data_IF_741923154304
#
_entry.id   IF_741923154304
#
_cell.length_a   1.000
_cell.length_b   1.000
_cell.length_c   1.000
_cell.angle_alpha   90.00
_cell.angle_beta   90.00
_cell.angle_gamma   90.00
#
_symmetry.space_group_name_H-M   'P 1'
#
loop_
_entity.id
_entity.type
_entity.pdbx_description
1 polymer ?
#
# COMPACT_ATOMS: atom_id res chain seq x y z
N UNK A 1 0.07 -22.54 -0.01
CA UNK A 1 -0.49 -21.08 -0.25
C UNK A 1 0.26 -20.23 0.06
N UNK A 2 0.72 -19.09 -0.68
CA UNK A 2 1.30 -18.04 0.12
C UNK A 2 0.21 -17.19 1.35
N UNK A 3 0.91 -16.63 2.67
CA UNK A 3 -0.37 -16.01 3.04
C UNK A 3 -0.74 -14.58 2.34
N UNK A 4 -1.64 -13.77 2.23
CA UNK A 4 -2.20 -12.45 1.48
C UNK A 4 -0.94 -11.66 1.32
N UNK A 5 -0.27 -11.11 2.74
CA UNK A 5 0.49 -10.50 2.82
C UNK A 5 2.16 -11.28 1.66
N UNK A 6 2.07 -12.22 1.50
CA UNK A 6 3.36 -13.00 1.11
C UNK A 6 2.52 -12.57 -0.39
N UNK A 7 1.61 -13.38 -1.03
CA UNK A 7 1.26 -12.97 -2.41
C UNK A 7 1.34 -11.42 -2.96
N UNK A 8 0.89 -10.52 -2.05
CA UNK A 8 1.01 -8.82 -2.68
C UNK A 8 2.63 -8.93 -2.56
N UNK A 9 3.65 -8.97 -1.71
CA UNK A 9 4.79 -8.91 -2.11
C UNK A 9 5.38 -9.42 -2.73
N UNK A 10 5.58 -11.13 -3.04
CA UNK A 10 5.63 -11.63 -4.49
C UNK A 10 5.32 -10.31 -5.78
N UNK A 11 4.15 -10.50 -6.10
CA UNK A 11 3.42 -9.26 -7.07
C UNK A 11 3.46 -7.95 -6.76
N UNK A 12 4.51 -7.32 -5.87
CA UNK A 12 5.23 -5.85 -6.43
C UNK A 12 6.44 -5.97 -6.15
N UNK A 13 7.35 -6.49 -5.56
CA UNK A 13 8.59 -6.88 -5.65
C UNK A 13 9.14 -8.42 -6.21
N UNK A 14 8.21 -9.00 -6.69
CA UNK A 14 8.81 -10.69 -7.43
C UNK A 14 9.12 -11.53 -6.88
N UNK A 15 9.35 -12.18 -6.87
CA UNK A 15 9.65 -13.73 -6.13
C UNK A 15 11.26 -13.58 -5.52
N UNK A 16 11.88 -12.91 -5.99
CA UNK A 16 13.69 -12.82 -5.57
C UNK A 16 13.69 -12.66 -3.71
N UNK A 17 13.08 -11.70 -3.61
CA UNK A 17 13.02 -10.76 -2.08
C UNK A 17 13.08 -12.12 -1.28
N UNK A 18 11.54 -13.11 -1.88
CA UNK A 18 11.04 -13.99 -0.56
C UNK A 18 12.19 -15.38 -1.03
N UNK A 19 12.34 -15.73 -2.32
CA UNK A 19 13.14 -16.64 -2.57
C UNK A 19 14.84 -16.96 -1.61
N UNK A 20 15.75 -15.72 -1.76
CA UNK A 20 16.78 -15.20 -1.13
C UNK A 20 16.48 -14.95 0.91
N UNK A 21 15.45 -14.79 0.68
CA UNK A 21 15.04 -14.20 2.55
C UNK A 21 13.77 -15.18 2.72
N UNK A 22 13.52 -16.69 2.70
CA UNK A 22 12.79 -16.93 3.46
C UNK A 22 11.97 -17.09 4.31
N UNK A 23 12.28 -16.51 5.75
CA UNK A 23 11.85 -15.61 6.67
C UNK A 23 11.21 -14.36 6.68
N UNK A 24 11.20 -13.71 5.16
CA UNK A 24 11.00 -12.30 4.99
C UNK A 24 9.37 -12.06 5.78
N UNK A 25 8.54 -12.94 5.01
CA UNK A 25 7.24 -12.65 5.50
C UNK A 25 6.44 -12.57 6.51
N UNK A 26 7.55 -13.45 7.53
CA UNK A 26 7.12 -14.17 8.82
C UNK A 26 7.68 -12.58 9.63
N UNK A 27 8.32 -11.92 9.78
CA UNK A 27 9.19 -11.18 9.91
C UNK A 27 9.04 -9.95 9.76
N UNK A 28 7.89 -9.56 8.68
CA UNK A 28 7.34 -8.38 8.05
C UNK A 28 5.98 -8.25 9.27
N UNK A 29 5.46 -9.75 8.96
CA UNK A 29 3.96 -9.73 9.83
C UNK A 29 4.64 -9.45 11.16
N UNK A 30 5.27 -9.92 11.55
CA UNK A 30 5.65 -9.11 13.18
C UNK A 30 6.23 -8.41 13.36
N UNK A 31 6.28 -7.49 12.85
CA UNK A 31 6.82 -5.94 12.76
C UNK A 31 5.80 -4.91 12.86
N UNK A 32 4.91 -5.44 12.21
CA UNK A 32 3.57 -4.59 11.79
C UNK A 32 3.35 -4.00 13.43
N UNK A 33 2.95 -4.54 14.38
CA UNK A 33 2.35 -3.78 15.68
C UNK A 33 3.71 -2.80 16.21
N UNK A 34 4.59 -3.33 15.77
CA UNK A 34 5.72 -1.99 16.47
C UNK A 34 5.93 -0.87 15.39
N UNK A 35 5.36 -0.71 14.40
CA UNK A 35 5.34 0.61 13.72
C UNK A 35 4.56 1.87 14.29
N UNK A 36 3.34 1.27 15.26
CA UNK A 36 2.86 2.49 15.61
C UNK A 36 3.39 3.15 17.05
N UNK A 37 4.21 2.17 17.75
CA UNK A 37 5.00 2.64 19.00
C UNK A 37 6.35 3.63 18.67
N UNK A 38 7.00 3.14 17.41
CA UNK A 38 7.99 3.64 16.34
C UNK A 38 7.71 5.03 16.41
N UNK A 39 6.23 5.10 15.53
CA UNK A 39 5.99 6.53 15.26
C UNK A 39 5.75 7.39 16.72
N UNK A 40 5.33 6.46 17.71
CA UNK A 40 5.07 7.68 18.91
C UNK A 40 6.62 8.17 19.43
N UNK A 41 7.76 7.55 19.09
CA UNK A 41 9.16 7.90 19.78
C UNK A 41 9.71 7.29 20.64
N UNK A 42 8.66 5.80 20.69
CA UNK A 42 9.10 5.11 21.82
C UNK A 42 10.72 4.87 21.76
N UNK A 43 11.22 4.85 23.08
CA UNK A 43 12.91 4.93 22.56
C UNK A 43 13.38 2.71 22.20
N UNK A 44 13.72 2.92 21.25
CA UNK A 44 14.74 1.70 20.81
C UNK A 44 14.89 0.50 21.75
N UNK A 45 15.60 1.08 23.10
CA UNK A 45 16.07 0.26 24.33
C UNK A 45 14.86 -0.56 24.75
N UNK A 46 13.54 -0.18 24.77
CA UNK A 46 12.55 -0.49 25.58
C UNK A 46 11.57 -1.63 24.62
N UNK A 47 12.40 -1.75 23.28
CA UNK A 47 11.80 -2.28 22.08
C UNK A 47 12.84 -3.17 21.45
N UNK A 48 13.71 -4.51 22.02
CA UNK A 48 14.43 -5.02 21.45
C UNK A 48 14.14 -6.09 20.54
N UNK A 49 12.73 -6.90 20.39
CA UNK A 49 12.70 -7.16 19.53
C UNK A 49 12.20 -6.31 18.04
N UNK A 50 11.23 -5.33 18.44
CA UNK A 50 10.96 -4.12 17.23
C UNK A 50 12.59 -3.99 15.99
N UNK A 51 13.73 -4.00 17.11
CA UNK A 51 15.07 -3.14 16.41
C UNK A 51 15.62 -4.63 16.06
N UNK A 52 15.57 -5.68 16.49
CA UNK A 52 16.16 -6.68 15.81
C UNK A 52 15.65 -7.55 14.51
N UNK A 53 13.92 -7.09 14.42
CA UNK A 53 13.03 -7.33 13.36
C UNK A 53 13.19 -5.91 12.39
N UNK A 54 13.46 -4.90 12.90
CA UNK A 54 14.14 -4.00 11.85
C UNK A 54 15.22 -3.71 11.12
N UNK A 55 16.34 -4.73 12.19
CA UNK A 55 17.73 -4.58 11.11
C UNK A 55 17.59 -5.86 10.53
N UNK A 56 16.69 -7.40 10.59
CA UNK A 56 16.21 -8.41 9.97
C UNK A 56 16.05 -8.12 8.83
N UNK A 57 15.23 -7.15 8.41
CA UNK A 57 14.42 -6.89 7.06
C UNK A 57 14.90 -5.68 6.59
N UNK A 58 15.85 -4.82 7.22
CA UNK A 58 16.94 -4.19 6.72
C UNK A 58 17.93 -5.17 5.73
N UNK A 59 18.37 -5.76 6.03
CA UNK A 59 19.15 -6.89 5.84
C UNK A 59 18.88 -7.49 4.52
N UNK A 60 17.93 -7.97 4.67
CA UNK A 60 16.66 -8.74 3.35
C UNK A 60 16.50 -8.00 2.56
N UNK A 61 16.50 -6.60 2.38
CA UNK A 61 16.32 -5.83 1.33
C UNK A 61 17.62 -5.61 0.85
N UNK A 62 18.45 -5.77 1.36
CA UNK A 62 19.97 -5.35 0.69
C UNK A 62 20.44 -6.79 0.00
N UNK A 63 20.46 -8.02 1.04
CA UNK A 63 20.67 -8.95 0.18
C UNK A 63 19.84 -9.07 -1.20
N UNK A 64 18.26 -8.82 -1.30
CA UNK A 64 17.87 -8.61 -2.24
C UNK A 64 17.61 -7.87 -3.25
N UNK A 65 18.35 -6.13 -3.27
CA UNK A 65 18.95 -5.62 -3.88
C UNK A 65 20.38 -5.98 -4.66
N UNK A 66 20.96 -6.27 -3.83
CA UNK A 66 22.41 -7.10 -4.03
C UNK A 66 22.12 -8.04 -5.57
N UNK A 67 21.45 -8.80 -4.93
CA UNK A 67 20.76 -10.05 -5.68
C UNK A 67 20.38 -9.50 -7.65
N UNK A 68 19.05 -8.84 -7.04
CA UNK A 68 18.40 -8.37 -8.29
C UNK A 68 19.21 -7.60 -8.74
N UNK A 69 20.38 -6.51 -8.64
CA UNK A 69 21.23 -5.85 -9.53
C UNK A 69 22.40 -6.70 -9.85
N UNK A 70 22.60 -7.51 -9.68
CA UNK A 70 23.50 -8.18 -10.21
C UNK A 70 23.16 -9.63 -11.04
N UNK A 71 21.89 -9.76 -10.83
CA UNK A 71 20.89 -10.97 -11.66
C UNK A 71 20.45 -10.37 -12.82
N UNK A 72 19.84 -8.95 -12.39
CA UNK A 72 18.66 -8.60 -13.80
C UNK A 72 19.47 -8.28 -15.12
N UNK A 73 18.79 -8.52 -16.15
CA UNK A 73 18.97 -8.29 -17.71
C UNK A 73 17.76 -7.85 -18.23
N UNK A 74 18.04 -7.07 -19.06
CA UNK A 74 16.81 -6.51 -20.23
C UNK A 74 15.80 -7.50 -20.42
N UNK A 75 16.67 -8.46 -21.13
CA UNK A 75 15.74 -9.86 -21.52
C UNK A 75 14.91 -10.69 -20.42
N UNK A 76 15.19 -9.94 -19.17
CA UNK A 76 14.23 -10.76 -18.21
C UNK A 76 12.75 -10.22 -18.31
N UNK A 77 12.75 -9.07 -18.96
CA UNK A 77 11.54 -8.22 -18.39
C UNK A 77 10.33 -9.07 -19.28
N UNK A 78 9.16 -8.91 -18.84
CA UNK A 78 7.71 -9.29 -19.32
C UNK A 78 6.93 -8.91 -20.33
N UNK A 79 6.34 -8.70 -20.84
CA UNK A 79 5.28 -8.19 -22.21
C UNK A 79 4.51 -6.86 -21.43
N UNK A 80 4.39 -7.44 -20.32
CA UNK A 80 3.82 -6.28 -19.14
C UNK A 80 4.26 -5.31 -17.96
N UNK A 81 6.05 -5.62 -18.59
CA UNK A 81 6.67 -4.29 -18.31
C UNK A 81 7.36 -5.18 -16.64
N UNK A 82 6.79 -6.31 -15.79
CA UNK A 82 7.18 -6.99 -15.09
C UNK A 82 8.45 -7.48 -14.54
N UNK A 83 9.25 -7.62 -13.85
CA UNK A 83 10.64 -8.70 -13.85
C UNK A 83 10.63 -9.69 -12.34
N UNK A 84 11.55 -10.95 -12.71
CA UNK A 84 10.90 -11.92 -10.98
C UNK A 84 12.50 -11.24 -10.36
N UNK A 85 13.13 -10.68 -11.08
CA UNK A 85 14.05 -9.80 -9.83
C UNK A 85 13.60 -8.27 -9.17
N UNK A 86 13.11 -7.62 -9.99
CA UNK A 86 12.20 -6.32 -9.69
C UNK A 86 10.90 -6.20 -8.87
N UNK A 87 10.18 -7.20 -9.61
CA UNK A 87 8.54 -7.15 -9.71
C UNK A 87 8.05 -6.50 -10.55
N UNK A 88 7.74 -5.25 -10.21
CA UNK A 88 6.97 -4.31 -10.87
C UNK A 88 7.90 -3.28 -11.35
N UNK A 89 7.34 -2.64 -12.76
CA UNK A 89 8.36 -1.91 -13.65
C UNK A 89 8.79 -0.99 -12.63
N UNK A 90 7.94 0.26 -11.73
CA UNK A 90 7.97 1.09 -10.85
C UNK A 90 9.02 0.71 -9.84
N UNK A 91 8.96 -0.65 -9.45
CA UNK A 91 10.20 -0.76 -8.59
C UNK A 91 11.53 -0.62 -9.13
N UNK A 92 11.51 -1.17 -10.52
CA UNK A 92 12.85 -1.24 -11.16
C UNK A 92 13.05 0.04 -11.69
N UNK A 93 12.34 1.18 -11.66
CA UNK A 93 12.80 2.06 -12.31
C UNK A 93 12.97 3.13 -10.83
N UNK A 94 12.07 3.13 -9.65
CA UNK A 94 13.02 4.05 -8.56
C UNK A 94 14.19 3.28 -8.26
N UNK A 95 14.72 1.86 -8.52
CA UNK A 95 16.63 1.66 -8.34
C UNK A 95 17.48 2.68 -9.51
N UNK A 96 16.69 2.65 -10.45
CA UNK A 96 17.41 3.42 -11.35
C UNK A 96 17.38 4.74 -11.05
N UNK A 97 16.34 5.40 -10.36
CA UNK A 97 16.31 7.28 -10.10
C UNK A 97 16.45 7.44 -9.02
N UNK A 98 16.54 6.40 -8.45
CA UNK A 98 17.17 6.76 -6.68
C UNK A 98 18.83 6.26 -6.05
N UNK A 99 19.33 5.33 -7.31
CA UNK A 99 20.48 5.37 -7.24
C UNK A 99 21.73 6.82 -7.72
N UNK A 100 21.04 7.69 -8.12
CA UNK A 100 21.18 8.80 -8.80
C UNK A 100 21.29 10.11 -8.00
N UNK A 101 20.07 9.76 -6.97
CA UNK A 101 20.20 11.13 -5.80
C UNK A 101 21.69 10.97 -4.67
N UNK A 102 21.78 12.38 -4.87
CA UNK A 102 23.01 12.69 -3.57
C UNK A 102 23.06 12.60 -2.50
N UNK A 103 23.95 11.65 -1.63
CA UNK A 103 24.35 11.53 -0.84
C UNK A 103 22.96 10.12 -0.18
N UNK A 104 22.18 9.53 -0.94
CA UNK A 104 21.88 8.33 -0.49
C UNK A 104 22.64 7.18 -0.78
N UNK A 105 22.76 6.33 0.16
CA UNK A 105 23.05 5.03 0.11
C UNK A 105 22.56 4.20 -0.37
N UNK A 106 22.97 2.69 -0.22
CA UNK A 106 21.85 1.39 -0.24
C UNK A 106 21.35 1.04 0.56
N UNK A 107 21.53 1.45 1.80
CA UNK A 107 20.43 1.65 3.37
C UNK A 107 19.37 2.22 2.99
N UNK A 108 19.45 3.60 2.47
CA UNK A 108 18.36 4.94 1.91
C UNK A 108 17.76 4.14 1.17
N UNK A 109 17.98 3.56 0.03
CA UNK A 109 17.10 2.67 -0.79
C UNK A 109 16.49 1.74 -0.16
N UNK A 110 17.48 0.46 0.53
CA UNK A 110 16.67 -0.68 1.11
C UNK A 110 15.36 0.54 2.23
N UNK A 111 15.38 1.09 2.86
CA UNK A 111 14.95 2.00 3.65
C UNK A 111 13.75 2.47 3.00
N UNK A 112 13.99 2.67 1.78
CA UNK A 112 12.43 3.37 0.94
C UNK A 112 11.96 2.38 0.36
N UNK A 113 12.27 1.12 0.20
CA UNK A 113 11.66 0.02 -0.88
C UNK A 113 10.76 -0.77 0.34
N UNK A 114 11.40 -1.01 1.77
CA UNK A 114 10.74 -1.51 2.37
C UNK A 114 9.56 -0.34 3.01
N UNK A 115 9.60 0.73 3.13
CA UNK A 115 8.38 1.59 3.40
C UNK A 115 7.70 1.93 2.34
N UNK A 116 7.29 1.84 0.84
CA UNK A 116 7.00 1.30 0.16
C UNK A 116 6.24 -0.41 0.11
N UNK A 117 6.71 -1.21 0.39
CA UNK A 117 6.49 -2.12 0.63
C UNK A 117 5.51 -2.41 1.71
N UNK A 118 6.00 -1.68 2.77
CA UNK A 118 4.85 -1.39 3.98
C UNK A 118 3.61 -0.94 4.06
N UNK A 119 3.89 0.08 3.46
CA UNK A 119 2.61 1.27 2.99
C UNK A 119 1.67 0.58 2.41
N UNK A 120 1.82 -0.22 1.09
CA UNK A 120 1.12 -1.06 0.10
C UNK A 120 0.75 -1.87 1.11
N UNK A 121 1.37 -2.74 1.85
CA UNK A 121 0.18 -4.00 2.57
C UNK A 121 -0.56 -3.26 3.57
N UNK A 122 -0.48 -2.22 4.46
CA UNK A 122 -1.17 -1.46 5.02
C UNK A 122 -2.19 -0.65 4.85
N UNK A 123 -2.47 -0.57 3.86
CA UNK A 123 -3.67 0.33 2.90
C UNK A 123 -4.61 -1.26 2.13
N UNK A 124 -3.62 -1.47 0.79
CA UNK A 124 -4.29 -2.36 0.19
C UNK A 124 -5.18 -3.81 0.58
N UNK A 125 -4.24 -4.38 2.02
CA UNK A 125 -4.42 -5.64 2.30
C UNK A 125 -5.68 -5.74 3.28
N UNK A 126 -5.93 -4.69 4.23
CA UNK A 126 -7.56 -4.24 5.13
C UNK A 126 -8.16 -3.59 3.75
N UNK A 127 -8.23 -2.85 2.50
CA UNK A 127 -9.32 -2.24 1.80
C UNK A 127 -9.73 -3.53 1.14
N UNK A 128 -8.72 -4.57 0.76
CA UNK A 128 -9.34 -5.84 -0.38
C UNK A 128 -10.55 -6.56 0.96
N UNK A 129 -9.87 -6.83 2.49
CA UNK A 129 -10.45 -7.63 3.42
C UNK A 129 -11.99 -7.46 3.44
N UNK A 130 -11.81 -5.64 3.24
CA UNK A 130 -13.01 -4.97 3.82
C UNK A 130 -14.40 -4.92 2.41
N UNK A 131 -13.68 -5.06 1.08
CA UNK A 131 -13.97 -4.85 -0.22
C UNK A 131 -15.48 -6.48 0.01
N UNK A 132 -14.57 -7.43 0.34
CA UNK A 132 -14.83 -8.94 0.97
C UNK A 132 -16.15 -8.96 1.63
N UNK A 133 -15.42 -8.06 2.70
CA UNK A 133 -16.67 -8.43 3.76
C UNK A 133 -18.22 -7.52 3.67
N UNK A 134 -17.81 -6.26 2.69
CA UNK A 134 -19.21 -5.82 2.39
C UNK A 134 -20.02 -6.08 1.17
N UNK A 135 -19.35 -6.61 0.32
CA UNK A 135 -19.97 -7.62 -0.94
C UNK A 135 -20.42 -8.98 -0.05
N UNK A 136 -20.25 -9.67 0.64
CA UNK A 136 -20.81 -11.09 1.34
C UNK A 136 -21.72 -10.17 2.59
N UNK A 137 -21.73 -9.55 2.95
CA UNK A 137 -22.60 -9.08 3.97
C UNK A 137 -24.46 -8.30 3.08
N UNK A 138 -23.83 -7.78 2.03
CA UNK A 138 -25.27 -7.81 1.32
C UNK A 138 -25.44 -8.43 0.10
N UNK A 139 -26.50 -9.42 0.23
CA UNK A 139 -26.89 -10.60 -0.59
C UNK A 139 -27.11 -9.79 -1.91
N UNK A 140 -27.86 -8.29 -1.75
CA UNK A 140 -28.45 -8.38 -3.26
C UNK A 140 -27.05 -7.77 -3.79
N UNK A 141 -26.24 -6.74 -3.06
CA UNK A 141 -24.71 -6.62 -3.85
C UNK A 141 -23.82 -7.68 -3.93
N UNK A 142 -23.86 -8.81 -3.59
CA UNK A 142 -23.18 -9.89 -3.81
C UNK A 142 -24.18 -10.85 -5.48
N UNK A 143 -25.19 -10.20 -5.36
CA UNK A 143 -25.72 -11.35 -7.27
C UNK A 143 -25.14 -10.04 -7.71
N UNK A 144 -25.37 -9.17 -7.73
CA UNK A 144 -24.88 -7.97 -9.26
C UNK A 144 -23.40 -8.07 -9.15
N UNK A 145 -22.68 -8.16 -8.05
CA UNK A 145 -21.28 -8.27 -8.36
C UNK A 145 -21.09 -9.79 -9.36
N UNK A 146 -21.52 -10.90 -8.90
CA UNK A 146 -21.83 -12.09 -10.15
C UNK A 146 -21.90 -11.78 -11.09
N UNK A 147 -23.25 -11.11 -11.16
CA UNK A 147 -23.53 -10.68 -12.56
C UNK A 147 -22.79 -10.19 -13.36
N UNK A 148 -21.83 -9.03 -12.64
CA UNK A 148 -20.97 -8.32 -13.39
C UNK A 148 -19.53 -9.23 -14.15
N UNK A 149 -18.95 -10.30 -12.85
CA UNK A 149 -18.19 -11.34 -13.68
C UNK A 149 -18.30 -12.09 -13.87
N UNK A 150 -19.58 -12.39 -14.49
CA UNK A 150 -20.08 -13.73 -15.14
C UNK A 150 -20.09 -13.39 -16.99
N UNK A 151 -20.39 -11.58 -17.12
CA UNK A 151 -20.14 -10.63 -18.21
C UNK A 151 -19.03 -10.16 -18.71
N UNK A 152 -18.00 -10.74 -17.44
CA UNK A 152 -16.81 -10.27 -18.45
C UNK A 152 -16.59 -11.04 -19.54
N UNK A 153 -15.72 -10.10 -20.68
CA UNK A 153 -15.08 -11.15 -21.50
C UNK A 153 -13.61 -11.72 -21.32
N UNK A 154 -13.08 -11.24 -20.62
CA UNK A 154 -11.89 -11.71 -20.16
C UNK A 154 -11.82 -13.26 -19.49
N UNK A 155 -10.92 -14.10 -19.28
CA UNK A 155 -10.71 -15.07 -18.21
C UNK A 155 -9.63 -14.84 -17.01
N UNK A 156 -9.50 -15.27 -16.08
CA UNK A 156 -8.56 -15.01 -15.25
C UNK A 156 -7.28 -15.92 -15.81
N UNK A 157 -7.09 -16.61 -16.71
CA UNK A 157 -5.93 -17.17 -17.50
C UNK A 157 -5.40 -16.04 -18.30
N UNK A 158 -6.40 -15.46 -18.77
CA UNK A 158 -5.59 -13.95 -19.15
C UNK A 158 -5.36 -12.58 -18.49
N UNK A 159 -4.44 -12.97 -17.31
CA UNK A 159 -4.28 -12.46 -15.93
C UNK A 159 -4.44 -10.38 -16.25
N UNK A 160 -3.60 -10.22 -17.40
CA UNK A 160 -3.19 -9.19 -17.26
C UNK A 160 -4.77 -8.15 -17.97
N UNK A 161 -5.35 -8.60 -19.02
CA UNK A 161 -6.79 -8.20 -19.44
C UNK A 161 -7.68 -8.68 -18.55
N UNK A 162 -7.76 -9.74 -17.54
CA UNK A 162 -8.55 -10.01 -16.95
C UNK A 162 -8.07 -8.87 -15.49
N UNK A 163 -7.54 -8.63 -15.14
CA UNK A 163 -7.07 -7.05 -14.02
C UNK A 163 -7.82 -6.13 -14.48
N UNK A 164 -7.48 -5.51 -16.00
CA UNK A 164 -7.87 -4.24 -16.35
C UNK A 164 -9.53 -4.30 -16.68
N UNK A 165 -9.86 -5.92 -16.98
CA UNK A 165 -11.58 -5.55 -17.45
C UNK A 165 -12.31 -5.68 -16.05
N UNK A 166 -11.49 -5.97 -15.02
CA UNK A 166 -11.93 -6.59 -13.38
C UNK A 166 -11.77 -4.97 -12.82
N UNK A 167 -10.59 -4.23 -12.98
CA UNK A 167 -10.70 -2.75 -12.73
C UNK A 167 -11.56 -1.67 -13.50
N UNK A 168 -12.08 -1.85 -14.57
CA UNK A 168 -12.92 -0.91 -15.54
C UNK A 168 -14.68 -1.77 -15.16
N UNK A 169 -14.86 -2.27 -14.40
CA UNK A 169 -15.94 -2.63 -13.79
C UNK A 169 -16.85 -1.52 -13.14
N UNK A 170 -17.72 -0.37 -13.18
CA UNK A 170 -17.82 0.44 -12.13
C UNK A 170 -18.49 -0.18 -10.98
N UNK A 171 -18.93 -0.93 -10.84
CA UNK A 171 -19.61 -1.75 -9.82
C UNK A 171 -18.77 -1.96 -8.76
N UNK A 172 -17.36 -2.43 -9.24
CA UNK A 172 -15.95 -2.60 -8.39
C UNK A 172 -15.67 -1.57 -7.91
N UNK A 173 -15.17 -0.14 -8.94
CA UNK A 173 -14.80 0.74 -8.56
C UNK A 173 -16.07 1.88 -7.48
N UNK A 174 -16.96 1.24 -7.69
CA UNK A 174 -18.07 2.09 -6.19
C UNK A 174 -17.70 1.28 -4.62
N UNK A 175 -17.26 0.16 -5.43
CA UNK A 175 -17.26 -0.52 -3.36
C UNK A 175 -15.85 -0.41 -3.09
N UNK A 176 -14.76 -0.12 -3.98
CA UNK A 176 -13.88 0.22 -3.38
C UNK A 176 -13.55 1.41 -3.25
N UNK A 177 -14.00 2.10 -3.92
CA UNK A 177 -14.28 3.90 -3.42
C UNK A 177 -15.58 3.83 -1.79
N UNK A 178 -16.33 3.53 -1.89
CA UNK A 178 -17.40 3.23 -0.23
C UNK A 178 -16.40 2.42 0.79
N UNK A 179 -15.58 1.29 0.37
CA UNK A 179 -15.08 1.06 1.46
C UNK A 179 -14.06 2.10 1.40
N UNK A 180 -13.12 2.56 0.67
CA UNK A 180 -12.57 3.63 1.41
C UNK A 180 -13.08 4.78 2.12
N UNK A 181 -14.24 5.27 1.69
CA UNK A 181 -15.58 6.34 2.62
C UNK A 181 -15.01 6.22 3.88
N UNK A 182 -15.63 4.49 4.13
CA UNK A 182 -15.98 4.20 5.33
C UNK A 182 -15.67 3.76 6.19
N UNK A 183 -14.06 3.06 5.50
CA UNK A 183 -13.58 1.87 5.81
C UNK A 183 -11.94 2.21 6.83
N UNK A 184 -11.58 3.69 5.58
CA UNK A 184 -10.13 4.19 5.82
C UNK A 184 -10.19 5.45 6.67
N UNK A 185 -9.75 5.97 7.78
CA UNK A 185 -9.53 6.89 8.32
C UNK A 185 -7.81 7.36 8.21
N UNK A 186 -7.48 8.05 7.51
CA UNK A 186 -6.18 8.69 7.14
C UNK A 186 -6.26 9.93 8.25
N UNK A 187 -4.79 9.89 8.83
CA UNK A 187 -3.96 11.47 9.39
C UNK A 187 -3.97 11.72 8.46
N UNK A 188 -4.04 13.48 7.83
CA UNK A 188 -2.52 13.91 7.34
C UNK A 188 -2.17 14.60 8.40
N UNK A 189 -0.82 14.80 8.31
CA UNK A 189 -0.02 15.56 9.22
C UNK A 189 1.19 16.67 8.22
N UNK A 190 0.91 17.97 8.77
CA UNK A 190 1.24 18.71 8.08
C UNK A 190 2.35 19.23 9.48
N UNK A 191 3.41 20.18 8.69
CA UNK A 191 4.49 20.88 9.62
C UNK A 191 5.24 21.13 8.93
N UNK A 192 5.20 22.85 8.75
CA UNK A 192 5.93 23.74 8.47
C UNK A 192 7.07 23.95 9.01
N UNK A 193 8.83 23.83 8.73
CA UNK A 193 10.12 23.46 9.81
C UNK A 193 10.59 25.24 8.97
N UNK A 194 10.12 26.20 8.85
CA UNK A 194 11.05 27.41 7.90
C UNK A 194 9.85 28.60 8.44
N UNK A 195 8.74 28.18 7.94
CA UNK A 195 7.39 29.68 8.23
C UNK A 195 6.08 29.53 8.96
N UNK A 196 5.25 30.26 9.33
CA UNK A 196 3.99 29.83 9.95
C UNK A 196 2.99 29.58 8.37
N UNK A 197 2.10 28.76 8.84
CA UNK A 197 1.29 28.40 7.56
C UNK A 197 -0.12 29.08 7.86
N UNK A 198 -0.92 29.68 6.90
CA UNK A 198 -2.13 30.70 6.80
C UNK A 198 -2.77 29.59 6.50
N UNK A 199 -4.05 29.23 6.82
CA UNK A 199 -5.25 29.11 6.51
C UNK A 199 -6.39 29.35 6.75
N UNK A 200 -6.83 30.90 5.37
CA UNK A 200 -8.00 31.27 5.63
C UNK A 200 -7.74 32.47 6.69
N UNK A 201 -8.57 32.49 8.09
CA UNK A 201 -8.29 33.28 8.96
C UNK A 201 -7.21 33.02 9.76
N UNK A 202 -6.72 31.03 10.06
CA UNK A 202 -5.99 31.19 11.19
C UNK A 202 -4.85 30.79 10.73
N UNK A 203 -4.02 31.24 11.81
CA UNK A 203 -2.47 31.17 11.53
C UNK A 203 -1.69 29.62 12.52
N UNK A 204 -1.35 29.29 11.95
CA UNK A 204 -0.62 28.14 12.71
C UNK A 204 0.82 28.73 12.60
N UNK A 205 1.32 28.77 13.79
CA UNK A 205 3.01 28.89 14.03
C UNK A 205 4.07 28.55 13.65
N UNK A 206 5.13 28.42 12.83
CA UNK A 206 6.13 27.47 12.47
C UNK A 206 6.52 26.53 13.41
N UNK A 207 7.05 25.27 12.72
CA UNK A 207 7.22 24.12 13.81
C UNK A 207 5.78 23.70 14.21
N UNK A 208 4.34 24.37 14.58
CA UNK A 208 3.43 23.42 14.90
C UNK A 208 2.62 22.23 13.88
N UNK A 209 2.06 21.47 14.61
CA UNK A 209 1.87 20.57 14.22
C UNK A 209 0.36 20.37 13.45
N UNK A 210 0.00 20.52 12.40
CA UNK A 210 -1.63 20.46 11.99
C UNK A 210 -1.87 19.32 11.67
N UNK A 211 -2.79 18.66 12.30
CA UNK A 211 -3.36 17.04 12.33
C UNK A 211 -5.12 17.33 11.57
N UNK A 212 -4.92 17.13 10.38
CA UNK A 212 -6.29 16.94 9.37
C UNK A 212 -6.95 15.05 9.31
N UNK A 213 -7.52 15.02 10.48
CA UNK A 213 -8.59 13.77 10.31
C UNK A 213 -9.36 13.79 8.75
N UNK A 214 -9.48 12.72 8.40
CA UNK A 214 -9.68 12.55 7.04
C UNK A 214 -11.38 11.93 7.09
N UNK A 215 -11.82 11.28 8.46
CA UNK A 215 -12.97 10.32 8.53
C UNK A 215 -14.28 11.22 8.04
N UNK A 216 -14.38 12.74 8.76
CA UNK A 216 -15.25 13.53 9.01
C UNK A 216 -16.12 14.00 8.12
N UNK A 217 -15.11 14.30 6.69
CA UNK A 217 -15.85 14.76 5.63
C UNK A 217 -16.73 13.48 4.72
N UNK A 218 -15.93 12.03 4.73
CA UNK A 218 -16.36 10.86 4.04
C UNK A 218 -17.38 10.54 4.82
N UNK A 219 -17.65 11.08 6.32
CA UNK A 219 -18.93 10.55 6.98
C UNK A 219 -19.98 11.66 7.32
N UNK A 220 -19.99 12.63 6.60
CA UNK A 220 -20.80 14.10 6.86
C UNK A 220 -22.24 13.52 5.88
N UNK A 221 -23.43 12.80 7.22
CA UNK A 221 -24.59 12.66 6.42
C UNK A 221 -25.47 14.28 5.67
N UNK A 222 -24.68 15.46 6.01
CA UNK A 222 -25.29 16.66 5.24
C UNK A 222 -25.05 16.58 3.90
N UNK A 223 -23.53 16.11 3.39
CA UNK A 223 -23.36 15.91 2.07
C UNK A 223 -23.29 14.73 1.37
N UNK A 224 -23.25 13.56 2.13
CA UNK A 224 -23.26 12.33 1.49
C UNK A 224 -24.57 11.79 1.86
N UNK A 225 -25.22 11.36 0.88
CA UNK A 225 -26.72 10.91 0.64
C UNK A 225 -26.74 9.62 1.64
N UNK A 226 -27.49 10.07 2.28
CA UNK A 226 -27.86 8.55 3.16
C UNK A 226 -29.36 8.16 3.32
N UNK A 227 -30.25 8.66 2.42
CA UNK A 227 -31.42 8.14 1.91
C UNK A 227 -31.74 7.55 0.47
N UNK A 228 -30.70 6.88 0.11
CA UNK A 228 -31.15 6.03 -1.02
C UNK A 228 -31.37 6.85 -2.35
N UNK A 229 -30.51 7.82 -2.55
CA UNK A 229 -30.65 8.86 -3.50
C UNK A 229 -31.82 9.64 -4.17
N UNK A 230 -32.63 9.88 -2.65
CA UNK A 230 -33.64 11.21 -2.46
C UNK A 230 -32.51 12.06 -2.12
N UNK A 231 -32.59 13.01 -3.08
CA UNK A 231 -31.37 14.36 -3.38
C UNK A 231 -31.75 15.50 -2.18
N UNK A 232 -30.75 16.08 -1.61
CA UNK A 232 -30.93 17.09 -1.09
C UNK A 232 -32.29 18.35 -1.44
N UNK A 233 -33.16 18.78 -1.37
CA UNK A 233 -34.06 20.00 -1.81
C UNK A 233 -33.37 21.00 -1.00
#
# INVERSE_FOLDING_TARGET
MPSLVGSLNEAMVGPILESVNPTFTDDFIEFYPYAHPLMKGIAQLFMPRATALRESLMRDFRTWHSVARAGFKETDVEEDNTDRWWGLLAIRERQRLFTQVDGWDYDALASLDFGLLWGANLNSHPASVWMVIEIFKDPELLVRVRDELENMTTTPDERTTWMEELGNIPLMQSIYAEVLRLRTGVQTVYRDNRADIHINEWRFPKKSLIIVPTVEAPTDETYWNTRNGKGHV
#
